data_IF_205050548728
#
_entry.id   IF_205050548728
#
_cell.length_a   1.000
_cell.length_b   1.000
_cell.length_c   1.000
_cell.angle_alpha   90.00
_cell.angle_beta   90.00
_cell.angle_gamma   90.00
#
_symmetry.space_group_name_H-M   'P 1'
#
loop_
_entity.id
_entity.type
_entity.pdbx_description
1 polymer ?
#
# COMPACT_ATOMS: atom_id res chain seq x y z
N UNK A 1 -26.28 29.26 5.76
CA UNK A 1 -25.44 27.74 5.52
C UNK A 1 -24.82 28.07 4.23
N UNK A 2 -23.42 27.48 4.58
CA UNK A 2 -22.41 27.11 3.67
C UNK A 2 -21.76 25.71 4.25
N UNK A 3 -22.21 24.85 3.61
CA UNK A 3 -21.58 23.67 3.97
C UNK A 3 -19.85 23.53 3.82
N UNK A 4 -19.27 23.03 5.13
CA UNK A 4 -17.85 22.93 5.23
C UNK A 4 -17.59 21.71 4.34
N UNK A 5 -17.25 21.66 3.18
CA UNK A 5 -16.78 20.44 2.82
C UNK A 5 -15.25 20.20 3.19
N UNK A 6 -14.69 19.60 3.96
CA UNK A 6 -13.28 19.92 4.63
C UNK A 6 -12.96 18.08 3.97
N UNK A 7 -12.42 18.54 2.60
CA UNK A 7 -11.47 17.44 2.56
C UNK A 7 -10.59 17.32 3.30
N UNK A 8 -10.61 16.43 4.07
CA UNK A 8 -9.36 15.52 5.35
C UNK A 8 -8.69 14.96 4.22
N UNK A 9 -7.81 15.83 4.40
CA UNK A 9 -6.64 15.29 3.53
C UNK A 9 -5.66 14.10 4.12
N UNK A 10 -5.98 13.38 3.44
CA UNK A 10 -5.72 11.76 4.25
C UNK A 10 -4.50 11.94 4.06
N UNK A 11 -3.50 11.73 5.68
CA UNK A 11 -2.24 11.55 5.51
C UNK A 11 -1.79 10.74 5.87
N UNK A 12 -0.87 10.19 4.05
CA UNK A 12 -0.53 9.35 4.48
C UNK A 12 0.99 9.67 4.64
N UNK A 13 0.90 8.72 5.69
CA UNK A 13 3.09 8.58 6.10
C UNK A 13 3.88 8.77 5.07
N UNK A 14 4.56 9.16 4.63
CA UNK A 14 5.76 9.06 3.83
C UNK A 14 6.50 7.91 4.19
N UNK A 15 6.84 7.32 5.66
CA UNK A 15 7.17 5.85 5.69
C UNK A 15 6.87 5.17 5.01
N UNK A 16 5.50 4.56 5.05
CA UNK A 16 4.90 3.55 3.80
C UNK A 16 5.74 3.38 2.68
N UNK A 17 6.19 4.44 1.75
CA UNK A 17 7.09 4.28 0.59
C UNK A 17 7.35 3.29 0.54
N UNK A 18 8.48 2.79 -0.33
CA UNK A 18 9.49 1.66 -0.93
C UNK A 18 9.18 0.72 -1.66
N UNK A 19 10.02 -0.26 -1.54
CA UNK A 19 10.07 -1.67 -2.12
C UNK A 19 9.81 -2.64 -0.54
N UNK A 20 8.80 -3.33 -1.27
CA UNK A 20 8.11 -4.82 -0.50
C UNK A 20 8.55 -5.96 -0.71
N UNK A 21 8.81 -6.76 -0.34
CA UNK A 21 9.10 -8.53 -0.62
C UNK A 21 8.13 -8.84 0.37
N UNK A 22 7.29 -9.98 -0.43
CA UNK A 22 6.66 -11.64 0.28
C UNK A 22 7.37 -12.33 -0.60
N UNK A 23 7.56 -13.93 0.32
CA UNK A 23 8.46 -14.58 -0.09
C UNK A 23 6.95 -15.56 -0.77
N UNK A 24 7.12 -16.64 -1.82
CA UNK A 24 8.55 -17.14 -2.01
C UNK A 24 9.40 -16.15 -3.73
N UNK A 25 8.78 -14.50 -3.44
CA UNK A 25 9.65 -14.23 -4.46
C UNK A 25 8.34 -12.37 -5.22
N UNK A 26 7.53 -12.21 -4.60
CA UNK A 26 6.60 -11.11 -4.98
C UNK A 26 7.16 -9.95 -4.55
N UNK A 27 7.29 -8.90 -5.44
CA UNK A 27 8.15 -7.50 -5.30
C UNK A 27 6.80 -6.74 -5.51
N UNK A 28 6.89 -5.56 -4.25
CA UNK A 28 5.71 -4.77 -4.93
C UNK A 28 6.30 -3.00 -4.38
N UNK A 29 6.88 -2.10 -4.66
CA UNK A 29 6.60 -1.21 -4.69
C UNK A 29 5.36 -0.44 -4.13
N UNK A 30 5.10 0.55 -2.99
CA UNK A 30 4.09 1.53 -2.46
C UNK A 30 4.87 2.53 -2.97
N UNK A 31 4.26 3.35 -3.76
CA UNK A 31 4.14 4.77 -4.58
C UNK A 31 3.22 5.50 -3.92
N UNK A 32 3.86 6.78 -4.27
CA UNK A 32 2.72 8.17 -3.80
C UNK A 32 2.45 8.91 -5.31
N UNK A 33 1.69 8.78 -6.22
CA UNK A 33 1.52 9.28 -7.78
C UNK A 33 -0.15 9.82 -7.84
N UNK A 34 0.60 10.97 -8.51
CA UNK A 34 -1.28 11.64 -8.93
C UNK A 34 -2.03 11.78 -7.40
N UNK A 35 -2.06 12.13 -6.23
CA UNK A 35 -2.69 12.02 -5.09
C UNK A 35 -3.75 10.86 -4.47
N UNK A 36 -2.62 9.81 -5.08
CA UNK A 36 -3.41 8.03 -4.58
C UNK A 36 -2.04 7.23 -4.08
N UNK A 37 -2.31 6.45 -3.02
CA UNK A 37 -0.80 5.65 -3.07
C UNK A 37 -1.60 4.57 -3.53
N UNK A 38 -0.19 3.62 -4.14
CA UNK A 38 -0.62 2.74 -4.97
C UNK A 38 0.66 1.43 -5.04
N UNK A 39 -0.15 0.06 -5.03
CA UNK A 39 0.89 -0.63 -5.32
C UNK A 39 1.29 -0.83 -6.98
N UNK A 40 2.79 -0.99 -7.22
CA UNK A 40 3.46 -0.87 -8.36
C UNK A 40 4.58 -2.01 -8.30
N UNK A 41 4.50 -2.30 -9.83
CA UNK A 41 5.40 -3.22 -10.16
C UNK A 41 6.59 -2.99 -10.46
N UNK A 42 7.71 -3.57 -9.30
CA UNK A 42 8.84 -2.69 -9.55
C UNK A 42 9.86 -3.16 -11.11
N UNK A 43 11.02 -1.86 -11.39
CA UNK A 43 11.10 -1.85 -12.60
C UNK A 43 12.13 -3.13 -12.43
N UNK A 44 12.20 -3.53 -13.89
CA UNK A 44 12.96 -5.24 -13.70
C UNK A 44 12.58 -6.38 -13.24
N UNK A 45 11.47 -6.18 -13.02
CA UNK A 45 10.04 -7.20 -12.71
C UNK A 45 9.12 -7.64 -13.51
N UNK A 46 8.71 -8.66 -14.01
CA UNK A 46 7.96 -9.10 -15.28
C UNK A 46 6.31 -8.96 -14.39
N UNK A 47 6.23 -9.04 -13.31
CA UNK A 47 5.03 -9.62 -12.81
C UNK A 47 4.84 -9.39 -11.17
N UNK A 48 4.08 -9.01 -10.33
CA UNK A 48 3.58 -8.85 -9.06
C UNK A 48 2.04 -9.19 -9.23
N UNK A 49 2.06 -10.17 -7.86
CA UNK A 49 0.21 -10.71 -7.97
C UNK A 49 -0.93 -9.16 -7.65
N UNK A 50 -0.27 -8.44 -6.94
CA UNK A 50 -1.22 -7.75 -6.09
C UNK A 50 -0.81 -5.90 -7.29
N UNK A 51 -0.27 -6.04 -8.08
CA UNK A 51 0.02 -4.67 -9.12
C UNK A 51 0.01 -4.70 -9.93
N UNK A 52 -0.65 -3.87 -10.96
CA UNK A 52 -0.49 -2.36 -10.23
C UNK A 52 -2.26 -2.52 -9.62
N UNK A 53 -2.18 -1.36 -8.33
CA UNK A 53 -3.96 -1.27 -7.80
C UNK A 53 -3.44 -0.21 -6.89
N UNK A 54 -4.69 0.32 -6.83
CA UNK A 54 -4.38 1.83 -5.73
C UNK A 54 -4.83 1.22 -4.16
N UNK A 55 -4.68 2.01 -3.32
CA UNK A 55 -4.60 2.04 -2.24
C UNK A 55 -5.73 3.02 -1.54
N UNK A 56 -6.99 2.97 -1.78
CA UNK A 56 -7.69 3.93 -0.96
C UNK A 56 -7.61 4.15 0.66
N UNK A 57 -7.60 4.49 1.33
CA UNK A 57 -7.09 5.21 2.93
C UNK A 57 -8.77 4.81 3.66
N UNK A 58 -9.01 4.14 4.89
CA UNK A 58 -10.05 4.19 5.59
C UNK A 58 -9.82 5.26 6.68
N UNK A 59 -10.76 5.02 7.49
CA UNK A 59 -10.70 5.44 8.42
C UNK A 59 -9.43 5.56 9.47
N UNK A 60 -8.87 4.36 9.41
CA UNK A 60 -7.26 3.82 9.94
C UNK A 60 -6.37 4.40 9.00
N UNK A 61 -5.40 5.12 9.46
CA UNK A 61 -4.11 5.76 8.68
C UNK A 61 -3.20 4.28 8.20
N UNK A 62 -3.19 3.53 8.86
CA UNK A 62 -2.56 2.15 8.62
C UNK A 62 -3.01 1.27 7.76
N UNK A 63 -4.66 1.11 7.48
CA UNK A 63 -5.12 0.30 6.88
C UNK A 63 -5.70 0.99 5.06
N UNK A 64 -5.86 0.35 4.24
CA UNK A 64 -6.34 0.54 2.98
C UNK A 64 -6.72 -0.38 2.43
N UNK A 65 -7.91 0.07 1.33
CA UNK A 65 -8.74 -0.97 0.65
C UNK A 65 -7.87 -1.20 -0.65
N UNK A 66 -7.66 -2.52 -1.11
CA UNK A 66 -7.13 -2.30 -2.41
C UNK A 66 -8.62 -2.49 -3.54
N UNK A 67 -8.49 -1.21 -4.61
CA UNK A 67 -8.65 -1.05 -5.88
C UNK A 67 -8.22 -1.68 -7.33
N UNK A 68 -8.58 -2.33 -7.45
CA UNK A 68 -8.25 -3.19 -8.68
C UNK A 68 -7.09 -4.22 -8.72
N UNK A 69 -7.07 -5.31 -9.47
CA UNK A 69 -6.20 -6.19 -9.70
C UNK A 69 -6.81 -7.14 -9.05
N UNK A 70 -6.03 -8.42 -8.41
CA UNK A 70 -6.40 -9.75 -8.19
C UNK A 70 -6.92 -9.75 -6.53
N UNK A 71 -6.56 -8.34 -5.65
CA UNK A 71 -6.57 -8.08 -4.43
C UNK A 71 -8.04 -6.99 -3.94
N UNK A 72 -8.33 -6.76 -5.37
CA UNK A 72 -9.60 -5.75 -5.10
C UNK A 72 -10.58 -6.35 -4.28
N UNK A 73 -10.89 -5.15 -3.22
CA UNK A 73 -11.64 -5.08 -2.20
C UNK A 73 -11.04 -5.86 -0.97
N UNK A 74 -9.92 -6.27 -1.14
CA UNK A 74 -9.27 -6.66 0.44
C UNK A 74 -8.37 -5.65 1.30
N UNK A 75 -8.39 -5.61 2.25
CA UNK A 75 -7.34 -4.88 2.77
C UNK A 75 -5.93 -5.15 3.28
N UNK A 76 -5.22 -3.96 3.10
CA UNK A 76 -4.00 -3.72 3.11
C UNK A 76 -3.71 -3.67 4.04
N UNK A 77 -2.85 -3.72 5.41
CA UNK A 77 -3.01 -3.63 6.93
C UNK A 77 -1.43 -3.56 7.50
N UNK A 78 -0.90 -1.99 7.63
CA UNK A 78 0.52 -1.99 7.37
C UNK A 78 0.41 -1.88 9.11
N UNK A 79 1.39 -2.59 9.59
CA UNK A 79 2.38 -2.70 11.02
C UNK A 79 3.72 -2.42 11.25
N UNK A 80 4.24 -1.76 12.32
CA UNK A 80 6.12 -1.86 12.60
C UNK A 80 6.02 -2.81 13.44
N UNK A 81 6.77 -3.51 13.19
CA UNK A 81 7.09 -4.67 14.87
C UNK A 81 8.68 -4.42 14.50
N UNK A 82 9.55 -4.62 15.56
CA UNK A 82 11.03 -4.26 15.62
C UNK A 82 11.55 -3.09 14.77
N UNK A 83 11.02 -2.32 14.65
CA UNK A 83 11.53 -1.49 13.66
C UNK A 83 11.43 -1.52 12.02
N UNK A 84 10.53 -2.83 11.53
CA UNK A 84 10.49 -2.90 10.51
C UNK A 84 9.17 -3.10 10.33
N UNK A 85 8.59 -2.06 8.56
CA UNK A 85 7.21 -2.10 8.50
C UNK A 85 7.34 -3.24 7.21
N UNK A 86 6.01 -3.83 7.55
CA UNK A 86 5.26 -4.42 6.71
C UNK A 86 3.69 -4.20 6.39
N UNK A 87 3.51 -4.89 6.18
CA UNK A 87 1.96 -5.49 5.15
C UNK A 87 1.39 -6.44 5.12
N UNK A 88 0.08 -6.96 5.39
CA UNK A 88 -0.28 -8.52 5.19
C UNK A 88 -2.16 -7.85 4.03
N UNK A 89 -1.50 -8.70 2.85
CA UNK A 89 -2.80 -8.82 1.54
C UNK A 89 -2.52 -10.32 1.30
N UNK A 90 -4.00 -10.78 1.61
CA UNK A 90 -4.56 -11.68 1.54
C UNK A 90 -3.67 -12.40 1.85
N UNK A 91 -3.18 -13.89 1.89
CA UNK A 91 -2.45 -14.08 2.65
C UNK A 91 -0.90 -14.36 2.52
N UNK A 92 -0.49 -13.45 2.10
CA UNK A 92 1.48 -12.79 2.28
C UNK A 92 1.59 -11.51 3.04
N UNK A 93 2.60 -11.91 3.49
CA UNK A 93 3.10 -11.45 4.25
C UNK A 93 4.36 -9.91 3.69
N UNK A 94 4.23 -8.75 3.73
CA UNK A 94 4.77 -7.99 2.41
C UNK A 94 5.86 -7.69 3.50
N UNK A 95 7.68 -7.52 3.48
CA UNK A 95 8.29 -6.39 4.23
C UNK A 95 9.01 -5.55 3.53
N UNK A 96 8.71 -4.16 4.43
CA UNK A 96 9.55 -2.92 3.48
C UNK A 96 10.67 -3.71 3.17
N UNK A 97 11.79 -3.19 2.86
CA UNK A 97 13.28 -3.59 2.45
C UNK A 97 14.00 -2.05 2.85
N UNK A 98 14.90 -2.18 3.59
CA UNK A 98 15.86 -1.28 4.11
C UNK A 98 16.89 -1.13 2.98
N UNK A 99 16.97 0.04 2.26
CA UNK A 99 18.30 -0.20 0.98
C UNK A 99 18.84 0.86 1.93
#
# INVERSE_FOLDING_TARGET
MRENSEFAEVIVSPALLGTYFAAPGIWVNIEWRAGVLRLAVPQGRDHSLHAPAELVATDNELEFRVQGARGAGEMAVFKIEEGVLSYTLGAFKFHQLKI
#
